data_IF_396071859313
#
_entry.id   IF_396071859313
#
_cell.length_a   1.000
_cell.length_b   1.000
_cell.length_c   1.000
_cell.angle_alpha   90.00
_cell.angle_beta   90.00
_cell.angle_gamma   90.00
#
_symmetry.space_group_name_H-M   'P 1'
#
loop_
_entity.id
_entity.type
_entity.pdbx_description
1 polymer ?
#
# COMPACT_ATOMS: atom_id res chain seq x y z
N UNK A 1 27.01 -7.61 18.39
CA UNK A 1 27.68 -8.20 17.10
C UNK A 1 26.38 -9.37 16.33
N UNK A 2 26.14 -8.39 15.74
CA UNK A 2 24.50 -9.13 14.68
C UNK A 2 25.65 -9.39 13.82
N UNK A 3 25.14 -10.82 13.64
CA UNK A 3 25.50 -11.79 12.22
C UNK A 3 24.14 -11.25 11.36
N UNK A 4 24.82 -10.21 10.26
CA UNK A 4 23.82 -10.07 9.73
C UNK A 4 24.02 -11.59 8.34
N UNK A 5 22.69 -12.30 8.92
CA UNK A 5 22.19 -13.77 8.24
C UNK A 5 21.83 -12.60 6.97
N UNK A 6 22.49 -13.01 5.55
CA UNK A 6 22.27 -12.56 4.34
C UNK A 6 20.48 -13.14 4.16
N UNK A 7 19.36 -12.66 4.49
CA UNK A 7 17.92 -12.48 4.11
C UNK A 7 17.96 -12.42 2.74
N UNK A 8 17.20 -13.79 2.27
CA UNK A 8 16.56 -13.70 0.94
C UNK A 8 15.15 -13.39 1.13
N UNK A 9 14.15 -13.75 2.22
CA UNK A 9 13.29 -13.37 2.11
C UNK A 9 12.73 -12.42 3.61
N UNK A 10 12.07 -11.59 3.70
CA UNK A 10 11.46 -10.33 4.93
C UNK A 10 10.97 -10.62 5.86
N UNK A 11 10.79 -12.77 6.29
CA UNK A 11 10.35 -13.31 7.03
C UNK A 11 10.72 -14.70 7.17
N UNK A 12 10.83 -14.78 8.51
CA UNK A 12 11.87 -16.21 8.88
C UNK A 12 10.94 -16.23 10.46
N UNK A 13 11.07 -17.81 10.53
CA UNK A 13 10.77 -18.65 11.78
C UNK A 13 12.15 -19.27 12.21
N UNK A 14 12.46 -18.33 13.37
CA UNK A 14 13.72 -19.04 13.90
C UNK A 14 13.23 -20.72 14.89
N UNK A 15 13.60 -21.60 14.67
CA UNK A 15 13.43 -22.87 14.82
C UNK A 15 13.38 -23.58 16.06
N UNK A 16 14.53 -22.74 16.79
CA UNK A 16 15.34 -23.00 18.39
C UNK A 16 14.15 -22.32 19.47
N UNK A 17 13.48 -21.29 18.77
CA UNK A 17 12.22 -20.57 19.60
C UNK A 17 11.19 -21.28 19.94
N UNK A 18 10.83 -21.86 18.09
CA UNK A 18 9.42 -22.62 18.38
C UNK A 18 9.16 -23.96 18.96
N UNK A 19 7.70 -23.42 19.48
CA UNK A 19 7.20 -24.66 19.71
C UNK A 19 6.45 -25.16 19.33
N UNK A 20 6.22 -25.28 18.17
CA UNK A 20 5.50 -26.69 17.26
C UNK A 20 3.37 -26.52 17.24
N UNK A 21 3.34 -25.44 18.43
CA UNK A 21 2.02 -25.35 18.78
C UNK A 21 0.95 -25.00 17.87
N UNK A 22 1.67 -24.43 16.44
CA UNK A 22 0.55 -24.55 15.02
C UNK A 22 -0.55 -23.11 15.29
N UNK A 23 -0.16 -22.20 15.88
CA UNK A 23 -1.11 -21.33 16.05
C UNK A 23 -0.55 -20.43 14.68
N UNK A 24 -0.03 -20.16 14.48
CA UNK A 24 0.83 -19.31 13.39
C UNK A 24 0.51 -20.58 12.00
N UNK A 25 -0.56 -21.13 12.10
CA UNK A 25 -0.64 -22.13 10.58
C UNK A 25 -1.80 -22.23 10.76
N UNK A 26 -3.01 -21.93 11.77
CA UNK A 26 -4.48 -21.37 12.31
C UNK A 26 -4.30 -20.04 11.63
N UNK A 27 -3.61 -18.63 11.85
CA UNK A 27 -4.49 -17.50 11.57
C UNK A 27 -3.58 -17.33 10.16
N UNK A 28 -2.98 -18.29 9.70
CA UNK A 28 -2.38 -17.66 8.12
C UNK A 28 -3.61 -17.70 7.32
N UNK A 29 -4.15 -16.72 6.44
CA UNK A 29 -5.26 -16.73 5.75
C UNK A 29 -4.89 -16.95 4.14
N UNK A 30 -3.48 -17.43 3.88
CA UNK A 30 -3.05 -17.66 2.54
C UNK A 30 -2.71 -19.48 2.53
N UNK A 31 -2.04 -20.11 3.85
CA UNK A 31 -2.11 -21.21 3.75
C UNK A 31 -0.18 -20.90 3.78
N UNK A 32 0.84 -20.49 4.10
CA UNK A 32 1.64 -20.25 3.68
C UNK A 32 2.41 -20.90 4.81
N UNK A 33 2.11 -21.61 5.51
CA UNK A 33 2.59 -21.92 6.67
C UNK A 33 1.75 -23.05 7.24
N UNK A 34 2.72 -24.38 6.91
CA UNK A 34 2.38 -25.42 7.22
C UNK A 34 3.31 -26.40 8.42
N UNK A 35 2.54 -27.65 8.93
CA UNK A 35 3.76 -28.25 10.19
C UNK A 35 3.84 -29.91 9.33
N UNK A 36 4.75 -29.74 9.48
CA UNK A 36 5.08 -31.24 9.09
C UNK A 36 5.44 -32.50 10.49
N UNK A 37 4.12 -32.90 10.45
CA UNK A 37 4.49 -34.30 11.87
C UNK A 37 5.54 -35.31 11.24
N UNK A 38 6.78 -35.52 10.26
CA UNK A 38 7.49 -36.22 10.41
C UNK A 38 8.98 -35.52 10.87
N UNK A 39 8.88 -34.18 10.69
CA UNK A 39 10.11 -33.35 11.06
C UNK A 39 9.65 -32.91 12.66
N UNK A 40 8.43 -33.07 12.73
CA UNK A 40 7.76 -32.03 14.09
C UNK A 40 8.08 -30.70 14.05
N UNK A 41 8.16 -30.00 12.67
CA UNK A 41 8.57 -28.54 12.66
C UNK A 41 7.52 -27.68 11.34
N UNK A 42 7.55 -26.47 11.80
CA UNK A 42 6.83 -25.78 10.94
C UNK A 42 7.38 -25.28 10.22
N UNK A 43 6.57 -24.88 8.82
CA UNK A 43 7.58 -24.64 7.76
C UNK A 43 6.97 -23.30 6.82
N UNK A 44 7.30 -22.73 6.36
CA UNK A 44 7.01 -21.23 5.75
C UNK A 44 7.38 -21.80 4.44
N UNK A 45 5.95 -21.61 3.59
CA UNK A 45 6.43 -21.07 2.15
C UNK A 45 6.69 -19.83 1.78
N UNK A 46 7.35 -19.15 1.34
CA UNK A 46 8.10 -18.24 1.01
C UNK A 46 7.03 -17.70 -0.45
N UNK A 47 6.84 -18.27 -1.42
CA UNK A 47 5.96 -18.42 -2.53
C UNK A 47 4.78 -18.23 -1.99
N UNK A 48 4.10 -18.70 -1.36
CA UNK A 48 3.04 -18.25 -0.54
C UNK A 48 2.51 -16.87 0.33
N UNK A 49 3.65 -16.83 0.91
CA UNK A 49 3.29 -16.11 1.68
C UNK A 49 3.49 -14.48 1.78
N UNK A 50 2.39 -13.66 1.81
CA UNK A 50 1.91 -12.65 1.26
C UNK A 50 2.42 -11.80 2.36
N UNK A 51 3.36 -11.66 3.10
CA UNK A 51 3.98 -10.69 4.11
C UNK A 51 3.10 -9.72 5.09
N UNK A 52 1.81 -10.54 5.58
CA UNK A 52 0.89 -9.71 6.16
C UNK A 52 0.98 -9.38 7.93
N UNK A 53 2.02 -10.66 8.54
CA UNK A 53 2.20 -10.53 9.50
C UNK A 53 1.38 -10.78 10.73
N UNK A 54 0.71 -11.41 10.32
CA UNK A 54 -0.60 -11.62 11.40
C UNK A 54 0.27 -13.18 12.07
N UNK A 55 0.83 -14.05 11.77
CA UNK A 55 1.77 -15.00 12.59
C UNK A 55 2.44 -14.64 13.24
N UNK A 56 3.52 -13.68 12.89
CA UNK A 56 4.41 -12.70 13.81
C UNK A 56 3.56 -12.14 15.13
N UNK A 57 2.61 -11.52 15.13
CA UNK A 57 1.81 -11.45 16.09
C UNK A 57 0.92 -12.15 16.86
N UNK A 58 0.84 -13.18 16.35
CA UNK A 58 0.11 -14.60 16.91
C UNK A 58 1.35 -15.39 17.82
N UNK A 59 2.66 -15.36 17.44
CA UNK A 59 3.45 -16.18 17.93
C UNK A 59 3.80 -16.05 19.18
N UNK A 60 2.77 -16.76 20.69
CA UNK A 60 4.01 -16.56 22.36
C UNK A 60 4.90 -16.48 22.03
N UNK A 61 5.86 -17.16 21.60
CA UNK A 61 7.15 -17.31 21.80
C UNK A 61 8.24 -16.13 20.75
N UNK A 62 7.69 -15.32 20.43
CA UNK A 62 8.09 -14.37 19.75
C UNK A 62 8.81 -15.08 18.26
N UNK A 63 9.18 -16.14 18.22
CA UNK A 63 9.64 -17.24 17.29
C UNK A 63 9.77 -16.77 15.43
N UNK A 64 8.98 -15.76 15.36
CA UNK A 64 8.54 -15.46 13.83
C UNK A 64 9.23 -13.97 13.56
N UNK A 65 9.79 -13.78 12.91
CA UNK A 65 10.55 -12.46 12.32
C UNK A 65 10.23 -11.67 11.62
N UNK A 66 9.89 -10.65 11.39
CA UNK A 66 9.59 -10.00 9.76
C UNK A 66 10.26 -9.04 9.57
N UNK A 67 10.87 -8.17 8.91
CA UNK A 67 11.90 -7.27 8.62
C UNK A 67 11.66 -6.18 8.60
N UNK A 68 10.03 -5.91 8.15
CA UNK A 68 8.78 -4.69 8.04
C UNK A 68 8.40 -4.44 9.85
N UNK A 69 8.56 -3.35 9.75
CA UNK A 69 7.59 -3.03 10.91
C UNK A 69 7.39 -3.98 12.34
N UNK A 70 8.81 -4.24 12.73
CA UNK A 70 9.02 -4.83 13.86
C UNK A 70 8.43 -3.89 15.02
N UNK A 71 7.58 -4.72 16.12
CA UNK A 71 6.87 -3.83 17.11
C UNK A 71 7.80 -3.07 18.13
N UNK A 72 8.98 -3.00 18.52
CA UNK A 72 9.94 -2.43 18.86
C UNK A 72 10.27 -1.08 18.15
N UNK A 73 10.26 -1.29 17.02
CA UNK A 73 10.89 -0.40 16.37
C UNK A 73 9.48 0.67 16.05
N UNK A 74 8.82 0.38 15.19
CA UNK A 74 7.47 1.32 15.07
C UNK A 74 7.25 1.70 16.39
N UNK A 75 7.25 1.15 18.01
CA UNK A 75 6.32 1.27 19.21
C UNK A 75 7.76 3.11 19.76
N UNK A 76 9.02 2.49 19.14
CA UNK A 76 10.12 3.80 19.38
C UNK A 76 9.71 5.25 18.68
N UNK A 77 9.74 4.66 17.44
CA UNK A 77 9.02 6.00 15.81
C UNK A 77 7.85 6.42 16.16
N UNK A 78 6.72 6.01 16.71
CA UNK A 78 6.00 6.64 17.13
C UNK A 78 5.67 7.52 19.05
N UNK A 79 7.13 7.25 19.66
CA UNK A 79 6.95 7.42 20.85
C UNK A 79 7.97 8.93 20.72
N UNK A 80 8.97 8.77 20.12
CA UNK A 80 9.96 10.36 19.55
C UNK A 80 9.07 10.93 18.78
N UNK A 81 8.16 10.45 17.89
CA UNK A 81 7.70 11.72 16.98
C UNK A 81 6.16 12.46 17.99
N UNK A 82 5.87 11.45 18.71
CA UNK A 82 5.05 11.81 20.24
C UNK A 82 5.19 12.93 20.90
N UNK A 83 7.15 12.52 21.23
CA UNK A 83 7.28 13.35 21.99
C UNK A 83 7.68 14.89 21.27
N UNK A 84 8.49 14.51 20.01
CA UNK A 84 8.72 16.05 18.81
C UNK A 84 7.18 16.87 18.90
N UNK A 85 6.11 16.28 18.63
CA UNK A 85 5.40 17.00 18.48
C UNK A 85 3.96 17.39 19.53
N UNK A 86 4.60 16.78 20.78
CA UNK A 86 3.45 16.99 21.98
C UNK A 86 2.26 16.81 22.16
N UNK A 87 2.09 15.67 21.07
CA UNK A 87 1.01 15.00 20.83
C UNK A 87 0.53 13.56 21.52
N UNK A 88 -0.75 13.59 21.65
CA UNK A 88 -1.16 12.91 22.93
C UNK A 88 -2.32 11.59 22.23
N UNK A 89 -2.84 11.65 20.81
CA UNK A 89 -3.26 11.05 20.16
C UNK A 89 -2.97 10.33 19.21
N UNK A 90 -2.82 8.64 19.38
CA UNK A 90 -1.84 7.98 18.38
C UNK A 90 -3.28 7.70 17.03
N UNK A 91 -2.79 7.86 15.97
CA UNK A 91 -4.17 7.52 15.00
C UNK A 91 -3.10 6.19 14.24
N UNK A 92 -3.59 4.94 14.29
CA UNK A 92 -3.46 4.10 12.94
C UNK A 92 -3.99 3.79 11.84
N UNK A 93 -3.91 3.85 11.12
CA UNK A 93 -4.46 3.94 9.52
C UNK A 93 -4.16 2.31 8.32
N UNK A 94 -4.67 1.70 8.11
CA UNK A 94 -4.47 0.90 7.51
C UNK A 94 -4.55 1.52 6.20
N UNK A 95 -3.16 0.67 4.86
CA UNK A 95 -3.25 1.28 3.97
C UNK A 95 -4.49 0.98 2.78
N UNK A 96 -5.20 -0.08 3.10
CA UNK A 96 -5.89 -0.32 1.78
C UNK A 96 -7.27 0.55 2.07
N UNK A 97 -7.92 1.39 3.30
CA UNK A 97 -8.74 1.54 3.15
C UNK A 97 -8.57 3.44 3.49
N UNK A 98 -6.74 3.78 3.77
CA UNK A 98 -6.77 5.18 4.00
C UNK A 98 -5.65 5.33 2.70
N UNK A 99 -5.81 5.49 1.87
CA UNK A 99 -4.85 6.18 0.87
C UNK A 99 -4.22 7.33 1.26
N UNK A 100 -2.67 7.91 0.75
CA UNK A 100 -2.52 9.09 2.03
C UNK A 100 -3.26 10.14 0.97
N UNK A 101 -3.57 9.88 0.34
CA UNK A 101 -4.77 11.22 -1.12
C UNK A 101 -5.98 11.22 -0.42
N UNK A 102 -6.21 10.36 0.64
CA UNK A 102 -7.75 10.47 0.95
C UNK A 102 -7.58 11.05 2.06
N UNK A 103 -8.53 12.04 2.81
CA UNK A 103 -8.69 12.77 3.83
C UNK A 103 -9.05 12.17 4.52
N UNK A 104 -8.60 11.58 5.83
CA UNK A 104 -8.99 10.94 7.41
C UNK A 104 -9.59 11.99 8.22
N UNK A 105 -9.84 13.52 7.43
CA UNK A 105 -10.01 14.59 8.63
C UNK A 105 -11.49 14.32 8.95
N UNK A 106 -12.20 13.76 8.03
CA UNK A 106 -13.70 13.69 8.12
C UNK A 106 -13.82 12.88 9.82
N UNK A 107 -13.00 11.85 9.69
CA UNK A 107 -13.14 10.74 10.73
C UNK A 107 -12.57 11.56 11.82
N UNK A 108 -11.38 12.06 11.19
CA UNK A 108 -10.45 12.79 12.92
C UNK A 108 -11.69 14.19 13.70
N UNK A 109 -12.65 14.44 12.61
CA UNK A 109 -12.95 15.92 13.29
C UNK A 109 -14.22 15.19 13.78
N UNK A 110 -14.81 14.47 13.41
CA UNK A 110 -16.23 13.26 14.23
C UNK A 110 -15.60 12.97 15.87
N UNK A 111 -14.33 12.56 15.76
CA UNK A 111 -13.98 12.20 16.84
C UNK A 111 -13.08 13.37 17.42
N UNK A 112 -12.90 14.90 17.42
CA UNK A 112 -12.21 15.58 17.62
C UNK A 112 -10.80 15.57 17.83
N UNK A 113 -10.04 14.87 16.91
CA UNK A 113 -8.54 14.98 16.79
C UNK A 113 -8.44 16.13 16.00
N UNK A 114 -7.31 16.75 16.49
CA UNK A 114 -6.22 17.91 16.17
C UNK A 114 -4.88 17.45 16.00
N UNK A 115 -4.27 17.67 17.34
CA UNK A 115 -2.75 17.04 17.58
C UNK A 115 -2.85 15.73 17.50
N UNK A 116 -1.93 14.85 17.05
CA UNK A 116 -1.72 13.83 16.72
C UNK A 116 -0.52 13.32 15.90
N UNK A 117 -0.20 12.14 16.38
CA UNK A 117 0.39 11.45 15.63
C UNK A 117 0.04 10.04 14.51
N UNK A 118 0.53 10.01 13.56
CA UNK A 118 -0.20 9.10 12.99
C UNK A 118 0.82 7.74 12.36
N UNK A 119 0.25 6.59 12.24
CA UNK A 119 0.94 4.78 12.29
C UNK A 119 0.49 4.36 10.86
N UNK A 120 0.68 5.05 10.25
CA UNK A 120 0.52 3.95 8.68
C UNK A 120 0.84 2.85 8.49
N UNK A 121 -0.04 1.42 8.06
CA UNK A 121 0.85 0.36 8.05
C UNK A 121 -0.04 -0.12 7.42
N UNK A 122 0.69 -1.62 6.16
CA UNK A 122 0.20 -2.44 4.70
C UNK A 122 -1.62 -3.06 5.72
N UNK A 123 -1.46 -3.48 7.60
CA UNK A 123 -2.36 -4.15 8.00
C UNK A 123 -1.72 -3.30 9.44
N UNK A 124 -3.34 -2.79 9.91
CA UNK A 124 -3.22 -2.71 11.36
C UNK A 124 -3.89 -3.97 12.52
N UNK A 125 -4.36 -4.71 11.80
CA UNK A 125 -4.56 -6.22 12.20
C UNK A 125 -3.14 -7.09 12.57
N UNK A 126 -2.20 -6.68 11.47
CA UNK A 126 -1.11 -7.46 12.59
C UNK A 126 -0.25 -6.73 13.79
N UNK A 127 -0.74 -5.22 14.44
CA UNK A 127 -0.34 -4.92 15.40
C UNK A 127 -0.91 -5.66 16.93
N UNK A 128 0.17 -5.85 17.84
CA UNK A 128 -0.23 -6.90 18.62
C UNK A 128 -0.79 -6.22 20.02
N UNK A 129 -1.26 -6.78 20.70
CA UNK A 129 -1.40 -5.56 22.25
C UNK A 129 -0.43 -4.88 22.91
N UNK A 130 0.80 -5.26 23.11
CA UNK A 130 1.59 -4.98 23.31
C UNK A 130 1.77 -3.45 23.18
N UNK A 131 1.99 -3.51 21.79
CA UNK A 131 2.37 -2.09 21.28
C UNK A 131 1.40 -0.68 21.76
N UNK A 132 -0.44 -1.37 21.82
CA UNK A 132 -0.77 -0.19 22.09
C UNK A 132 -0.91 -0.01 23.81
N UNK A 133 -0.16 -1.20 24.87
CA UNK A 133 -0.26 -0.92 26.11
C UNK A 133 1.15 -0.09 26.15
N UNK A 134 2.59 -0.33 25.56
CA UNK A 134 3.34 0.45 25.69
C UNK A 134 3.27 2.13 25.30
N UNK A 135 2.22 2.07 24.54
CA UNK A 135 2.15 3.68 24.17
C UNK A 135 1.64 4.67 24.82
N UNK A 136 0.24 3.52 25.53
CA UNK A 136 -0.67 4.55 26.37
C UNK A 136 0.17 4.53 27.98
N UNK A 137 1.06 3.31 27.78
CA UNK A 137 2.65 3.27 29.12
C UNK A 137 3.10 4.70 28.98
N UNK A 138 3.53 5.13 27.95
CA UNK A 138 3.86 6.21 27.61
C UNK A 138 3.42 7.65 27.21
N UNK A 139 2.24 7.91 27.83
CA UNK A 139 1.37 8.86 27.64
C UNK A 139 0.61 9.40 27.21
N UNK A 140 -0.09 8.59 25.76
CA UNK A 140 -0.93 8.21 24.90
C UNK A 140 -2.09 8.53 26.11
N UNK A 141 -2.72 9.33 25.45
CA UNK A 141 -4.36 9.26 26.01
C UNK A 141 -5.66 8.67 25.14
N UNK A 142 -5.27 8.77 23.93
CA UNK A 142 -6.18 8.51 23.20
C UNK A 142 -5.69 7.50 22.03
N UNK A 143 -6.29 7.08 21.50
CA UNK A 143 -5.96 5.75 20.23
C UNK A 143 -6.97 5.92 19.03
N UNK A 144 -6.88 5.83 18.05
CA UNK A 144 -7.73 5.40 16.80
C UNK A 144 -7.18 5.08 16.09
N UNK A 145 -7.94 3.69 16.02
CA UNK A 145 -8.00 2.67 14.71
C UNK A 145 -8.47 2.68 13.70
N UNK A 146 -8.14 3.24 12.48
CA UNK A 146 -8.77 3.15 11.17
C UNK A 146 -8.59 2.26 10.55
N UNK A 147 -9.16 1.16 10.35
CA UNK A 147 -9.00 -0.23 9.48
C UNK A 147 -9.92 -0.57 8.18
N UNK A 148 -9.58 -1.49 7.76
CA UNK A 148 -10.58 -2.16 6.97
C UNK A 148 -11.96 -2.38 7.40
N UNK A 149 -13.04 -2.81 6.56
CA UNK A 149 -14.21 -3.63 6.63
C UNK A 149 -13.79 -4.58 6.37
N UNK A 150 -14.28 -5.61 7.03
CA UNK A 150 -13.74 -7.25 7.19
C UNK A 150 -14.01 -7.94 5.96
N UNK A 151 -15.05 -8.10 5.32
CA UNK A 151 -14.47 -8.39 3.40
C UNK A 151 -14.17 -7.60 2.93
N UNK A 152 -13.64 -6.17 2.74
CA UNK A 152 -12.75 -5.47 1.96
C UNK A 152 -11.73 -5.73 2.77
N UNK A 153 -10.92 -6.76 3.51
CA UNK A 153 -9.90 -6.87 4.37
C UNK A 153 -8.92 -7.47 3.02
N UNK A 154 -7.82 -6.77 2.93
CA UNK A 154 -6.48 -7.29 1.60
C UNK A 154 -5.67 -7.92 2.21
N UNK A 155 -5.69 -8.16 3.29
CA UNK A 155 -5.51 -9.82 4.11
C UNK A 155 -6.35 -10.85 4.42
N UNK A 156 -7.21 -10.47 4.05
CA UNK A 156 -8.84 -11.73 4.11
C UNK A 156 -8.83 -11.55 5.47
N UNK A 157 -7.90 -12.12 6.39
CA UNK A 157 -8.66 -12.19 7.94
C UNK A 157 -8.26 -11.29 9.01
N UNK A 158 -7.15 -10.14 8.39
CA UNK A 158 -6.20 -8.74 9.31
C UNK A 158 -7.64 -7.93 9.99
N UNK A 159 -8.77 -7.46 9.36
CA UNK A 159 -9.71 -6.64 9.90
C UNK A 159 -10.09 -7.55 10.98
N UNK A 160 -10.73 -8.40 11.03
CA UNK A 160 -11.25 -9.43 11.80
C UNK A 160 -10.45 -9.72 13.08
N UNK A 161 -9.02 -10.40 12.78
CA UNK A 161 -8.11 -10.53 14.08
C UNK A 161 -7.78 -9.52 14.88
N UNK A 162 -7.72 -7.94 13.42
CA UNK A 162 -7.44 -6.87 14.67
C UNK A 162 -8.89 -6.34 15.47
N UNK A 163 -9.70 -6.05 15.10
CA UNK A 163 -11.11 -6.08 16.06
C UNK A 163 -11.35 -7.13 17.28
N UNK A 164 -11.09 -8.30 16.93
CA UNK A 164 -10.86 -9.37 18.27
C UNK A 164 -9.38 -8.69 19.35
N UNK A 165 -8.63 -8.59 18.57
CA UNK A 165 -7.38 -7.92 19.72
C UNK A 165 -7.85 -6.65 20.23
N UNK A 166 -8.54 -5.87 19.56
CA UNK A 166 -8.59 -4.50 20.16
C UNK A 166 -10.18 -4.41 21.21
N UNK A 167 -10.69 -5.24 20.93
CA UNK A 167 -11.98 -5.41 22.19
C UNK A 167 -11.22 -5.79 23.09
N UNK A 168 -10.49 -7.41 22.80
CA UNK A 168 -9.59 -7.93 24.31
C UNK A 168 -9.21 -6.43 25.17
N UNK A 169 -8.00 -6.01 24.26
CA UNK A 169 -7.15 -4.89 24.59
C UNK A 169 -8.20 -4.23 25.36
N UNK A 170 -9.30 -3.44 25.49
CA UNK A 170 -10.26 -2.84 26.03
C UNK A 170 -10.41 -2.99 27.20
N UNK A 171 -10.99 -4.26 27.36
CA UNK A 171 -11.25 -4.94 28.39
C UNK A 171 -10.54 -5.05 29.69
N UNK A 172 -8.79 -5.31 28.79
CA UNK A 172 -8.03 -5.26 29.71
C UNK A 172 -6.93 -4.21 30.17
N UNK A 173 -7.49 -2.87 29.61
CA UNK A 173 -6.91 -1.27 29.83
C UNK A 173 -8.13 -1.03 31.05
N UNK A 174 -9.27 -1.53 30.71
CA UNK A 174 -10.31 -1.20 31.63
C UNK A 174 -10.06 -1.55 32.98
N UNK A 175 -9.65 -2.93 33.41
CA UNK A 175 -9.37 -3.12 34.89
C UNK A 175 -7.78 -2.90 34.89
N UNK A 176 -6.64 -2.05 33.69
CA UNK A 176 -5.86 -1.58 34.35
C UNK A 176 -6.26 -0.08 35.01
N UNK A 177 -7.25 0.42 34.80
CA UNK A 177 -7.99 1.87 34.81
C UNK A 177 -7.72 2.82 33.90
N UNK A 178 -7.47 2.74 32.49
CA UNK A 178 -7.38 2.96 31.59
C UNK A 178 -8.87 3.50 30.84
N UNK A 179 -9.71 4.68 30.64
CA UNK A 179 -10.56 4.78 29.74
C UNK A 179 -11.15 4.41 28.43
N UNK A 180 -12.02 3.06 28.48
CA UNK A 180 -11.71 2.44 26.96
C UNK A 180 -12.51 3.25 25.96
N UNK A 181 -13.22 4.44 26.89
CA UNK A 181 -13.72 5.08 25.50
C UNK A 181 -12.58 6.29 24.38
N UNK A 182 -11.38 5.85 25.28
CA UNK A 182 -10.46 6.80 24.56
C UNK A 182 -9.74 5.49 23.36
N UNK A 183 -9.92 4.15 23.72
CA UNK A 183 -9.93 3.30 22.13
C UNK A 183 -10.88 3.38 21.79
N UNK A 184 -10.59 3.59 20.20
CA UNK A 184 -11.88 3.97 19.08
C UNK A 184 -11.10 2.93 17.81
N UNK A 185 -12.31 2.50 17.50
CA UNK A 185 -12.16 1.77 16.22
C UNK A 185 -13.02 1.99 15.19
N UNK A 186 -12.64 2.42 13.90
CA UNK A 186 -13.59 3.11 13.05
C UNK A 186 -13.09 1.58 11.92
N UNK A 187 -14.32 1.82 11.02
CA UNK A 187 -14.09 0.87 9.76
C UNK A 187 -14.04 1.67 8.34
N UNK A 188 -13.54 1.33 7.82
CA UNK A 188 -13.67 2.18 6.45
C UNK A 188 -13.06 1.30 5.17
N UNK A 189 -13.79 1.80 4.03
CA UNK A 189 -13.83 0.85 2.91
C UNK A 189 -13.90 1.14 1.76
N UNK A 190 -12.34 1.51 0.98
CA UNK A 190 -12.20 2.35 -0.35
C UNK A 190 -13.38 2.10 -1.24
N UNK A 191 -14.15 2.30 -1.87
CA UNK A 191 -15.43 2.38 -2.68
C UNK A 191 -15.02 2.75 -4.29
N UNK A 192 -15.56 2.47 -4.91
CA UNK A 192 -16.15 3.58 -6.29
C UNK A 192 -16.86 4.71 -6.01
N UNK A 193 -17.25 5.95 -6.44
CA UNK A 193 -18.61 7.00 -6.23
C UNK A 193 -18.41 7.42 -7.96
N UNK A 194 -19.57 7.27 -8.61
CA UNK A 194 -20.05 7.80 -9.93
C UNK A 194 -21.01 8.88 -9.71
N UNK A 195 -20.64 9.66 -10.51
CA UNK A 195 -21.47 11.40 -10.81
C UNK A 195 -22.62 10.80 -12.05
N UNK A 196 -23.92 10.66 -11.94
CA UNK A 196 -24.74 10.78 -12.73
C UNK A 196 -25.36 11.77 -13.90
N UNK A 197 -24.34 12.35 -13.19
CA UNK A 197 -24.99 13.86 -14.40
C UNK A 197 -23.58 14.01 -15.39
N UNK A 198 -22.75 13.38 -15.24
CA UNK A 198 -21.32 12.63 -15.91
C UNK A 198 -21.75 11.65 -16.93
N UNK A 199 -22.24 10.95 -16.17
CA UNK A 199 -22.01 9.84 -17.15
C UNK A 199 -23.61 9.13 -18.17
N UNK A 200 -22.64 8.89 -19.40
CA UNK A 200 -23.54 8.75 -20.45
C UNK A 200 -24.49 7.26 -21.00
N UNK A 201 -23.92 6.41 -20.03
CA UNK A 201 -24.58 5.09 -20.24
C UNK A 201 -23.74 4.13 -20.75
N UNK A 202 -22.52 4.28 -21.24
CA UNK A 202 -21.99 3.40 -21.86
C UNK A 202 -21.43 1.99 -21.93
N UNK A 203 -21.98 1.64 -20.55
CA UNK A 203 -22.08 0.37 -19.97
C UNK A 203 -19.88 -0.35 -19.56
N UNK A 204 -18.89 0.68 -19.86
CA UNK A 204 -18.01 -0.06 -20.00
C UNK A 204 -17.53 -0.42 -18.38
N UNK A 205 -17.71 0.61 -17.32
CA UNK A 205 -17.42 -0.13 -16.25
C UNK A 205 -18.17 -1.25 -15.68
N UNK A 206 -19.16 -1.87 -15.91
CA UNK A 206 -19.58 -2.63 -15.70
C UNK A 206 -19.36 -4.14 -16.30
N UNK A 207 -18.53 -3.80 -17.78
CA UNK A 207 -18.13 -4.76 -18.57
C UNK A 207 -16.63 -5.16 -17.62
N UNK A 208 -16.10 -4.27 -17.22
CA UNK A 208 -14.47 -4.13 -16.47
C UNK A 208 -14.26 -4.54 -14.94
N UNK A 209 -15.96 -4.80 -14.60
CA UNK A 209 -15.72 -5.03 -13.02
C UNK A 209 -15.40 -6.61 -12.95
N UNK A 210 -14.41 -6.51 -12.37
CA UNK A 210 -14.19 -8.26 -11.73
C UNK A 210 -15.03 -8.27 -10.78
N UNK A 211 -15.60 -7.92 -10.09
CA UNK A 211 -16.28 -8.46 -8.98
C UNK A 211 -17.65 -8.14 -8.86
N UNK A 212 -18.12 -8.09 -10.12
CA UNK A 212 -19.78 -7.81 -10.55
C UNK A 212 -20.43 -6.75 -9.72
N UNK A 213 -19.38 -5.98 -9.21
CA UNK A 213 -20.16 -4.98 -8.56
C UNK A 213 -20.33 -3.50 -8.91
N UNK A 214 -20.69 -3.99 -10.04
CA UNK A 214 -21.39 -2.58 -10.65
C UNK A 214 -22.12 -3.49 -11.92
N UNK A 215 -23.70 -3.14 -12.10
CA UNK A 215 -24.61 -3.36 -12.40
C UNK A 215 -25.60 -2.61 -13.10
N UNK A 216 -26.18 -3.26 -14.45
CA UNK A 216 -26.94 -2.18 -15.31
C UNK A 216 -28.33 -2.13 -14.38
N UNK A 217 -28.84 -1.11 -14.46
CA UNK A 217 -30.66 -0.56 -13.88
C UNK A 217 -30.83 -0.26 -15.33
N UNK A 218 -32.55 -0.20 -15.28
CA UNK A 218 -33.67 -0.24 -16.72
C UNK A 218 -33.42 1.27 -17.16
N UNK A 219 -32.95 2.11 -16.82
CA UNK A 219 -32.56 3.46 -17.15
C UNK A 219 -31.13 4.00 -17.38
N UNK A 220 -30.59 3.04 -17.77
CA UNK A 220 -28.96 3.04 -18.76
C UNK A 220 -27.96 3.98 -17.55
N UNK A 221 -28.47 3.76 -16.20
CA UNK A 221 -27.49 4.64 -15.07
C UNK A 221 -26.97 3.11 -14.23
N UNK A 222 -25.22 3.20 -13.82
CA UNK A 222 -25.14 1.33 -13.59
C UNK A 222 -25.35 2.27 -11.92
N UNK A 223 -25.46 1.05 -11.00
CA UNK A 223 -25.49 1.04 -9.81
C UNK A 223 -24.32 0.47 -9.31
N UNK A 224 -23.78 0.88 -8.28
CA UNK A 224 -22.54 0.25 -7.36
C UNK A 224 -22.56 -0.55 -5.97
N UNK A 225 -22.87 -1.20 -6.26
CA UNK A 225 -23.18 -2.39 -4.97
C UNK A 225 -21.95 -2.35 -4.28
N UNK A 226 -21.99 -1.39 -3.09
CA UNK A 226 -20.68 -1.19 -2.15
C UNK A 226 -20.23 -2.05 -1.96
N UNK A 227 -20.95 -3.15 -1.02
CA UNK A 227 -20.62 -5.05 -0.41
C UNK A 227 -19.50 -5.16 -1.14
N UNK A 228 -19.77 -5.67 -2.86
CA UNK A 228 -18.82 -5.95 -3.60
C UNK A 228 -18.00 -5.27 -4.12
N UNK A 229 -17.75 -3.71 -4.38
CA UNK A 229 -16.74 -3.08 -4.60
C UNK A 229 -15.31 -3.37 -3.87
N UNK A 230 -14.54 -3.70 -4.36
CA UNK A 230 -12.93 -3.99 -3.72
C UNK A 230 -12.27 -2.73 -3.51
N UNK A 231 -12.77 -1.92 -4.45
CA UNK A 231 -12.13 -0.03 -4.68
C UNK A 231 -10.62 -0.71 -5.62
N UNK A 232 -10.73 -1.18 -6.47
CA UNK A 232 -9.80 -1.18 -7.99
C UNK A 232 -9.03 -0.25 -8.72
N UNK A 233 -10.30 0.42 -8.68
CA UNK A 233 -10.48 1.67 -9.83
C UNK A 233 -10.25 1.39 -11.13
N UNK A 234 -10.79 -0.33 -11.55
CA UNK A 234 -10.94 -0.84 -13.20
C UNK A 234 -11.64 0.20 -13.71
N UNK A 235 -12.72 0.52 -13.25
CA UNK A 235 -13.95 1.07 -13.70
C UNK A 235 -13.42 2.84 -13.97
N UNK A 236 -13.14 3.24 -12.93
CA UNK A 236 -12.51 4.98 -13.10
C UNK A 236 -11.89 4.29 -14.52
N UNK A 237 -10.56 4.09 -14.60
CA UNK A 237 -9.94 3.93 -16.06
C UNK A 237 -10.43 3.82 -17.19
N UNK A 238 -11.56 3.17 -17.03
CA UNK A 238 -12.39 2.98 -18.60
C UNK A 238 -13.36 4.01 -19.11
N UNK A 239 -14.03 4.38 -17.66
CA UNK A 239 -14.65 5.67 -18.26
C UNK A 239 -14.07 7.29 -18.84
N UNK A 240 -14.84 7.04 -20.41
CA UNK A 240 -14.43 8.30 -20.71
C UNK A 240 -15.30 9.52 -20.61
N UNK A 241 -15.52 9.63 -19.69
CA UNK A 241 -16.46 10.85 -18.84
C UNK A 241 -15.85 11.31 -17.64
N UNK A 242 -14.63 10.22 -16.79
CA UNK A 242 -14.32 10.59 -15.58
C UNK A 242 -15.70 10.86 -14.88
N UNK A 243 -16.74 10.34 -15.40
CA UNK A 243 -18.41 9.65 -13.98
C UNK A 243 -17.85 9.21 -12.86
N UNK A 244 -16.70 8.26 -13.12
CA UNK A 244 -16.64 7.44 -11.86
C UNK A 244 -15.07 7.23 -11.68
N UNK A 245 -14.92 7.29 -10.43
CA UNK A 245 -13.83 7.83 -9.52
C UNK A 245 -13.70 7.15 -8.54
N UNK A 246 -12.74 6.61 -7.83
CA UNK A 246 -12.14 6.14 -6.76
C UNK A 246 -11.76 7.24 -5.51
N UNK A 247 -12.48 6.73 -4.29
CA UNK A 247 -12.38 8.07 -3.39
C UNK A 247 -10.50 8.34 -2.88
N UNK A 248 -9.86 9.13 -3.06
CA UNK A 248 -8.40 9.62 -2.60
C UNK A 248 -7.70 8.70 -3.81
N UNK A 249 -8.70 8.72 -5.02
CA UNK A 249 -7.20 8.32 -6.00
C UNK A 249 -7.81 9.15 -7.07
N UNK A 250 -8.68 9.96 -7.06
CA UNK A 250 -9.36 10.97 -8.47
C UNK A 250 -8.01 11.13 -9.23
N UNK A 251 -8.49 11.39 -10.56
CA UNK A 251 -7.35 12.05 -11.31
C UNK A 251 -6.48 12.99 -11.56
N UNK A 252 -7.61 14.18 -11.23
CA UNK A 252 -7.76 15.66 -10.75
C UNK A 252 -6.24 16.12 -9.61
N UNK A 253 -6.80 15.36 -8.62
CA UNK A 253 -5.45 15.12 -7.30
C UNK A 253 -4.66 14.73 -7.85
N UNK A 254 -3.91 13.66 -8.23
CA UNK A 254 -2.97 12.69 -8.48
C UNK A 254 -2.15 13.72 -9.93
N UNK A 255 -2.64 14.24 -10.64
CA UNK A 255 -2.19 15.17 -11.60
C UNK A 255 -1.66 16.32 -11.44
N UNK A 256 -2.13 16.58 -10.35
CA UNK A 256 -1.83 17.84 -9.23
C UNK A 256 -0.66 17.97 -8.63
N UNK A 257 -0.57 16.72 -8.18
CA UNK A 257 0.80 16.10 -7.24
C UNK A 257 1.91 16.14 -8.13
N UNK A 258 1.73 15.57 -9.40
CA UNK A 258 2.82 15.28 -10.69
C UNK A 258 3.31 16.74 -10.57
N UNK A 259 1.98 17.58 -11.20
CA UNK A 259 2.61 18.97 -11.88
C UNK A 259 3.41 19.93 -10.56
N UNK A 260 2.98 19.29 -9.62
CA UNK A 260 3.88 20.18 -8.33
C UNK A 260 5.06 19.55 -8.04
N UNK A 261 5.11 18.15 -8.52
CA UNK A 261 6.65 17.41 -8.17
C UNK A 261 7.36 17.76 -9.37
N UNK A 262 7.23 17.99 -10.61
CA UNK A 262 7.97 18.49 -11.50
C UNK A 262 9.00 19.74 -11.95
N UNK A 263 8.35 20.68 -10.72
CA UNK A 263 9.51 21.68 -10.48
C UNK A 263 10.66 21.28 -9.72
N UNK A 264 10.54 20.17 -9.37
CA UNK A 264 11.49 19.66 -8.81
C UNK A 264 12.83 18.70 -10.09
N UNK A 265 12.70 18.54 -11.39
CA UNK A 265 12.66 17.51 -12.11
C UNK A 265 14.18 18.65 -12.62
N UNK A 266 14.05 19.92 -12.67
CA UNK A 266 15.13 20.98 -13.03
C UNK A 266 16.49 20.41 -12.21
N UNK A 267 16.02 20.54 -10.80
CA UNK A 267 17.34 20.56 -9.97
C UNK A 267 17.91 18.98 -9.91
N UNK A 268 17.16 17.98 -9.97
CA UNK A 268 17.90 16.70 -10.35
C UNK A 268 18.75 16.55 -11.52
N UNK A 269 18.12 17.60 -12.62
CA UNK A 269 19.05 17.44 -13.95
C UNK A 269 20.17 18.07 -13.99
N UNK A 270 19.99 19.38 -13.02
CA UNK A 270 21.05 20.13 -12.77
C UNK A 270 22.53 19.54 -11.81
N UNK A 271 21.79 18.34 -11.18
CA UNK A 271 22.84 17.14 -10.90
C UNK A 271 23.73 16.36 -11.20
N UNK A 272 23.01 16.77 -12.69
CA UNK A 272 23.15 15.26 -13.50
C UNK A 272 22.36 13.61 -13.15
N UNK A 273 21.40 13.94 -12.46
CA UNK A 273 20.04 12.75 -12.14
C UNK A 273 18.63 13.16 -13.00
N UNK A 274 18.94 11.63 -13.55
CA UNK A 274 17.30 12.02 -14.41
C UNK A 274 16.20 11.96 -13.11
N UNK A 275 15.05 12.65 -13.80
CA UNK A 275 14.27 12.93 -12.68
C UNK A 275 13.32 11.48 -13.06
N UNK A 276 13.35 11.11 -12.41
CA UNK A 276 11.88 9.78 -12.46
C UNK A 276 11.14 9.63 -11.60
N UNK A 277 9.85 9.12 -12.19
CA UNK A 277 8.13 9.31 -11.48
C UNK A 277 7.70 7.56 -11.35
N UNK A 278 7.73 7.33 -10.35
CA UNK A 278 6.98 5.83 -10.14
C UNK A 278 6.15 6.19 -9.65
N UNK A 279 5.09 5.14 -10.55
CA UNK A 279 3.23 4.54 -9.76
C UNK A 279 3.63 3.45 -8.88
N UNK A 280 3.51 2.95 -7.46
CA UNK A 280 3.76 1.98 -6.98
C UNK A 280 2.80 1.35 -6.38
N UNK A 281 2.13 0.16 -6.68
CA UNK A 281 1.43 -0.18 -6.33
C UNK A 281 1.57 -0.39 -4.37
N UNK A 282 0.34 -0.52 -3.58
CA UNK A 282 0.43 -0.02 -1.84
C UNK A 282 1.04 -1.73 -1.89
N UNK A 283 0.87 -2.94 -2.62
CA UNK A 283 1.07 -3.94 -1.89
C UNK A 283 2.65 -4.79 -2.15
N UNK A 284 2.99 -4.15 -3.85
CA UNK A 284 4.14 -4.32 -4.37
C UNK A 284 5.56 -3.78 -3.59
N UNK A 285 5.66 -2.94 -2.62
CA UNK A 285 6.35 -2.32 -1.93
C UNK A 285 5.92 -1.79 -0.87
N UNK A 286 6.72 -2.10 0.46
CA UNK A 286 6.61 -1.44 1.57
C UNK A 286 6.49 -0.16 2.16
N UNK A 287 8.49 -0.56 2.36
CA UNK A 287 9.49 0.70 2.96
C UNK A 287 9.24 2.03 2.22
N UNK A 288 9.66 1.43 0.78
CA UNK A 288 9.49 2.81 -0.26
C UNK A 288 7.90 3.82 0.11
N UNK A 289 6.87 3.49 0.41
CA UNK A 289 5.72 3.79 0.22
C UNK A 289 4.99 4.92 1.93
N UNK A 290 6.26 4.24 3.02
CA UNK A 290 6.18 4.78 4.39
C UNK A 290 6.42 6.15 4.69
N UNK A 291 7.04 6.82 3.18
CA UNK A 291 8.11 8.04 3.36
C UNK A 291 7.26 9.13 2.45
N UNK A 292 6.23 8.38 1.78
CA UNK A 292 5.54 8.92 0.45
C UNK A 292 4.65 10.39 1.29
N UNK A 293 4.25 10.13 2.50
CA UNK A 293 3.28 11.52 2.91
C UNK A 293 3.39 13.18 2.22
N UNK A 294 4.35 13.04 1.24
CA UNK A 294 4.86 14.11 0.40
C UNK A 294 4.81 14.22 -0.91
N UNK A 295 5.00 12.94 -0.96
CA UNK A 295 4.83 12.58 -2.94
C UNK A 295 6.47 12.37 -3.24
N UNK A 296 7.47 12.57 -2.23
CA UNK A 296 8.56 12.62 -2.92
C UNK A 296 9.97 11.43 -2.15
N UNK A 297 10.42 10.41 -2.93
CA UNK A 297 11.38 9.83 -1.91
C UNK A 297 12.48 10.86 -1.90
N UNK A 298 13.08 11.26 -2.76
CA UNK A 298 14.40 11.88 -3.16
C UNK A 298 13.88 13.26 -4.22
N UNK A 299 15.01 13.86 -4.38
CA UNK A 299 14.76 15.55 -5.07
C UNK A 299 14.75 14.85 -6.62
N UNK A 300 15.55 13.72 -6.97
CA UNK A 300 15.13 13.34 -7.95
C UNK A 300 14.27 11.93 -8.66
N UNK A 301 13.36 11.15 -7.43
CA UNK A 301 12.48 10.41 -7.17
C UNK A 301 11.26 10.73 -6.64
N UNK A 302 10.22 10.75 -7.63
CA UNK A 302 8.82 11.06 -7.49
C UNK A 302 8.17 9.86 -7.25
N UNK A 303 7.23 9.51 -6.15
CA UNK A 303 6.51 8.27 -6.07
C UNK A 303 5.08 8.96 -6.01
N UNK A 304 3.67 8.28 -6.61
CA UNK A 304 2.85 7.92 -6.62
C UNK A 304 1.98 6.77 -6.50
N UNK A 305 1.79 6.62 -4.96
CA UNK A 305 1.08 5.37 -4.44
C UNK A 305 -0.06 5.19 -5.48
N UNK A 306 -0.13 3.65 -5.61
CA UNK A 306 -1.57 3.21 -5.95
C UNK A 306 -2.45 2.19 -5.41
N UNK A 307 -3.38 2.47 -5.06
CA UNK A 307 -4.41 1.28 -4.67
C UNK A 307 -4.30 0.41 -5.20
N UNK A 308 -4.05 -0.14 -6.61
CA UNK A 308 -3.71 -1.12 -7.23
C UNK A 308 -3.48 -0.60 -8.92
N UNK A 309 -2.44 -1.30 -9.28
CA UNK A 309 -1.99 -1.37 -10.43
C UNK A 309 -3.24 -1.20 -11.68
N UNK A 310 -4.35 -1.64 -11.39
CA UNK A 310 -5.19 -1.91 -12.25
C UNK A 310 -6.00 -0.60 -12.41
N UNK A 311 -5.85 0.25 -11.30
CA UNK A 311 -6.45 1.56 -11.85
C UNK A 311 -5.28 2.33 -12.74
N UNK A 312 -4.06 2.70 -12.57
CA UNK A 312 -3.02 2.86 -13.27
C UNK A 312 -3.53 3.52 -14.70
N UNK A 313 -3.40 5.03 -15.05
CA UNK A 313 -3.97 5.77 -15.69
C UNK A 313 -2.62 5.84 -16.92
N UNK A 314 -3.13 5.67 -17.83
CA UNK A 314 -1.64 6.00 -19.15
C UNK A 314 -1.65 7.73 -19.33
N UNK A 315 -2.45 7.95 -19.07
CA UNK A 315 -2.55 9.86 -19.63
C UNK A 315 -1.78 10.16 -18.80
N UNK A 316 -1.17 9.82 -17.15
CA UNK A 316 -0.52 10.79 -16.15
C UNK A 316 0.86 10.03 -16.77
N UNK A 317 1.07 8.87 -17.47
CA UNK A 317 2.41 8.35 -17.97
C UNK A 317 3.11 9.99 -19.18
N UNK A 318 2.05 10.25 -20.15
CA UNK A 318 1.86 11.12 -21.31
C UNK A 318 2.31 12.52 -20.43
N UNK A 319 1.54 12.85 -19.68
CA UNK A 319 1.53 14.21 -19.17
C UNK A 319 2.87 14.11 -17.94
N UNK A 320 3.71 12.88 -16.88
CA UNK A 320 4.75 13.45 -16.63
C UNK A 320 5.88 13.43 -17.47
N UNK A 321 5.74 12.80 -18.97
CA UNK A 321 6.87 13.15 -19.66
C UNK A 321 6.83 14.34 -20.42
N UNK A 322 5.43 15.13 -20.33
CA UNK A 322 5.53 16.58 -20.93
C UNK A 322 5.88 17.11 -20.06
N UNK A 323 5.57 17.09 -18.75
CA UNK A 323 6.18 17.90 -17.73
C UNK A 323 7.86 17.85 -17.28
N UNK A 324 8.95 16.88 -17.95
CA UNK A 324 9.66 16.84 -18.54
C UNK A 324 10.49 15.86 -16.88
N UNK A 325 9.89 15.10 -16.56
CA UNK A 325 10.19 13.67 -16.21
C UNK A 325 11.49 13.07 -17.24
N UNK A 326 12.30 12.54 -16.85
CA UNK A 326 13.07 11.67 -17.89
C UNK A 326 12.43 10.08 -18.04
N UNK A 327 12.31 9.27 -17.01
CA UNK A 327 11.75 7.98 -16.69
C UNK A 327 10.39 7.89 -16.10
N UNK A 328 9.58 6.80 -16.71
CA UNK A 328 7.76 6.84 -15.49
C UNK A 328 8.63 5.39 -15.33
N UNK A 329 8.38 4.86 -14.13
CA UNK A 329 8.27 3.40 -13.86
C UNK A 329 6.98 2.85 -13.02
N UNK A 330 6.53 2.02 -13.43
CA UNK A 330 5.76 1.14 -12.91
C UNK A 330 5.69 0.20 -11.78
N UNK A 331 5.40 0.30 -10.44
CA UNK A 331 5.53 -0.87 -9.99
C UNK A 331 4.55 -1.69 -9.68
N UNK A 332 4.34 -3.07 -9.67
CA UNK A 332 3.67 -3.75 -9.23
C UNK A 332 3.37 -5.27 -8.91
N UNK A 333 2.48 -5.60 -8.36
CA UNK A 333 2.99 -7.01 -7.80
C UNK A 333 3.28 -8.60 -8.80
N UNK A 334 3.44 -9.35 -8.61
CA UNK A 334 3.83 -10.61 -9.35
C UNK A 334 2.02 -10.76 -9.39
N UNK A 335 1.32 -11.71 -10.44
CA UNK A 335 0.71 -12.26 -10.90
C UNK A 335 -0.47 -12.92 -9.82
N UNK A 336 0.69 -14.04 -9.68
CA UNK A 336 0.13 -15.11 -8.05
C UNK A 336 -0.20 -14.21 -6.96
N UNK A 337 0.41 -12.99 -6.52
CA UNK A 337 0.61 -12.66 -5.27
C UNK A 337 -0.39 -11.43 -5.42
N UNK A 338 -0.72 -10.88 -6.21
CA UNK A 338 -1.81 -9.86 -6.26
C UNK A 338 -3.09 -10.04 -5.45
N UNK A 339 -3.37 -8.51 -4.87
CA UNK A 339 -4.43 -8.43 -3.92
C UNK A 339 -5.55 -8.08 -4.21
N UNK A 340 -5.74 -7.73 -5.69
CA UNK A 340 -7.30 -7.26 -6.14
C UNK A 340 -7.25 -8.33 -7.67
N UNK A 341 -7.54 -9.33 -7.44
CA UNK A 341 -8.20 -10.06 -8.82
C UNK A 341 -7.59 -9.88 -10.19
N UNK A 342 -6.97 -10.29 -11.31
CA UNK A 342 -6.42 -9.63 -12.04
C UNK A 342 -5.73 -8.70 -12.12
N UNK A 343 -5.65 -7.97 -11.32
CA UNK A 343 -5.25 -6.51 -11.05
C UNK A 343 -3.71 -6.49 -12.02
N UNK A 344 -2.68 -7.30 -11.60
CA UNK A 344 -1.16 -7.13 -12.71
C UNK A 344 -1.77 -7.84 -14.21
N UNK A 345 -2.68 -8.21 -13.88
CA UNK A 345 -2.73 -8.68 -15.47
C UNK A 345 -3.09 -7.46 -16.25
N UNK A 346 -4.33 -6.84 -16.14
CA UNK A 346 -4.79 -5.60 -16.53
C UNK A 346 -4.30 -4.73 -16.64
N UNK A 347 -3.12 -4.21 -15.54
CA UNK A 347 -2.48 -3.14 -15.93
C UNK A 347 -1.35 -3.77 -16.71
N UNK A 348 -0.60 -4.90 -16.99
CA UNK A 348 0.34 -5.34 -17.73
C UNK A 348 -0.18 -4.96 -19.32
N UNK A 349 -1.46 -5.12 -19.45
CA UNK A 349 -2.53 -5.29 -20.71
C UNK A 349 -2.35 -3.26 -20.94
N UNK A 350 -2.47 -2.33 -20.43
CA UNK A 350 -2.28 -1.31 -20.48
C UNK A 350 -1.14 -1.16 -20.59
N UNK A 351 -0.51 -1.25 -20.12
CA UNK A 351 1.22 -0.98 -20.46
C UNK A 351 1.43 -1.31 -21.75
N UNK A 352 1.10 -2.25 -22.23
CA UNK A 352 1.27 -2.89 -23.66
C UNK A 352 1.02 -1.80 -24.84
N UNK A 353 -0.01 -1.68 -24.10
CA UNK A 353 -1.07 -0.24 -25.28
C UNK A 353 -0.37 1.17 -24.84
N UNK A 354 0.30 1.33 -23.93
CA UNK A 354 0.92 2.76 -23.64
C UNK A 354 2.13 2.52 -24.12
N UNK A 355 2.80 1.47 -24.21
CA UNK A 355 4.67 1.41 -24.91
C UNK A 355 4.18 1.27 -26.43
N UNK A 356 2.91 1.18 -27.05
CA UNK A 356 2.72 1.01 -28.42
C UNK A 356 2.73 2.61 -28.50
N UNK A 357 1.63 3.51 -28.10
CA UNK A 357 1.37 4.93 -28.28
C UNK A 357 2.77 5.19 -28.02
N UNK A 358 3.82 5.54 -26.79
CA UNK A 358 4.91 5.89 -26.75
C UNK A 358 6.28 5.32 -27.82
N UNK A 359 6.11 4.16 -28.62
CA UNK A 359 6.94 4.25 -29.50
C UNK A 359 6.47 4.87 -31.06
N UNK A 360 5.49 5.73 -30.92
CA UNK A 360 4.53 6.08 -32.36
C UNK A 360 5.91 7.66 -31.98
N UNK A 361 5.99 8.74 -30.75
CA UNK A 361 6.57 9.09 -30.41
C UNK A 361 8.42 9.26 -29.88
N UNK A 362 8.64 8.15 -29.84
CA UNK A 362 10.24 7.37 -30.01
C UNK A 362 10.56 7.97 -28.40
N UNK A 363 9.26 7.54 -27.66
CA UNK A 363 9.19 7.77 -25.83
C UNK A 363 9.31 6.11 -25.20
N UNK A 364 9.77 5.08 -25.92
CA UNK A 364 9.11 3.98 -25.36
C UNK A 364 9.90 3.11 -23.96
N UNK A 365 10.91 3.49 -24.62
CA UNK A 365 12.29 2.95 -23.62
C UNK A 365 11.89 4.35 -21.88
N UNK A 366 11.41 5.20 -22.32
CA UNK A 366 11.44 6.13 -21.07
C UNK A 366 10.35 5.69 -20.11
N UNK A 367 9.54 4.42 -20.48
CA UNK A 367 8.29 3.91 -19.48
C UNK A 367 8.66 2.63 -19.62
N UNK A 368 8.48 1.92 -18.27
CA UNK A 368 8.77 0.66 -18.28
C UNK A 368 7.75 -0.32 -16.72
N UNK A 369 7.69 -1.68 -16.60
CA UNK A 369 6.97 -1.71 -15.23
C UNK A 369 7.67 -2.99 -14.94
N UNK A 370 7.73 -2.88 -13.81
CA UNK A 370 8.41 -3.87 -13.60
C UNK A 370 7.32 -5.17 -12.09
N UNK A 371 7.85 -5.52 -11.86
CA UNK A 371 7.12 -6.73 -11.00
C UNK A 371 7.87 -7.36 -9.51
N UNK A 372 7.92 -6.42 -8.41
CA UNK A 372 8.30 -6.98 -7.46
C UNK A 372 7.42 -7.26 -6.05
N UNK A 373 8.02 -7.70 -5.34
CA UNK A 373 7.45 -8.29 -3.87
C UNK A 373 8.17 -7.71 -2.44
N UNK A 374 7.27 -7.43 -1.57
CA UNK A 374 8.10 -6.97 -0.63
C UNK A 374 8.61 -7.98 0.19
N UNK A 375 8.09 -9.60 0.08
CA UNK A 375 8.55 -10.59 0.30
C UNK A 375 10.30 -10.95 -0.06
N UNK A 376 10.90 -10.64 -0.89
CA UNK A 376 12.11 -10.07 -1.30
C UNK A 376 13.17 -8.89 -1.24
N UNK A 377 13.76 -8.81 -0.13
CA UNK A 377 14.69 -7.66 0.30
C UNK A 377 15.61 -7.17 -0.63
N UNK A 378 15.13 -6.16 -1.20
CA UNK A 378 16.37 -4.85 -2.32
C UNK A 378 15.87 -5.32 -3.66
N UNK A 379 14.96 -6.43 -3.75
CA UNK A 379 14.43 -6.05 -5.23
C UNK A 379 14.39 -5.03 -5.83
N UNK A 380 13.16 -4.69 -5.13
CA UNK A 380 12.69 -2.68 -5.64
C UNK A 380 13.81 -1.82 -5.92
N UNK A 381 15.23 -1.73 -5.16
CA UNK A 381 16.03 -0.92 -4.61
C UNK A 381 16.82 -1.23 -6.17
N UNK A 382 17.69 -2.67 -6.65
CA UNK A 382 18.02 -2.95 -7.53
C UNK A 382 17.80 -2.90 -8.79
N UNK A 383 15.65 -3.12 -8.96
CA UNK A 383 15.15 -2.52 -10.48
C UNK A 383 14.95 -1.18 -10.21
N UNK A 384 15.29 -0.38 -9.53
CA UNK A 384 14.92 0.91 -9.28
C UNK A 384 16.60 1.37 -9.89
N UNK A 385 17.57 1.49 -9.19
CA UNK A 385 18.97 1.62 -9.93
C UNK A 385 19.18 1.08 -11.28
N UNK A 386 18.56 -0.45 -11.53
CA UNK A 386 18.49 -0.59 -12.89
C UNK A 386 17.37 0.19 -13.89
N UNK A 387 16.53 0.45 -13.54
CA UNK A 387 15.93 1.90 -14.25
C UNK A 387 16.78 2.86 -14.59
N UNK A 388 17.11 3.56 -13.30
CA UNK A 388 17.81 5.02 -13.15
C UNK A 388 19.36 4.73 -14.01
N UNK A 389 20.01 3.63 -14.58
CA UNK A 389 21.08 3.43 -15.08
C UNK A 389 20.58 3.75 -16.89
N UNK A 390 19.39 2.97 -16.89
CA UNK A 390 18.95 2.97 -18.02
C UNK A 390 18.30 4.47 -18.80
N UNK A 391 17.71 5.08 -17.85
CA UNK A 391 17.40 6.16 -18.46
C UNK A 391 18.28 7.40 -18.45
N UNK A 392 19.47 7.32 -17.85
CA UNK A 392 20.90 7.77 -17.59
C UNK A 392 21.71 7.44 -19.24
N UNK A 393 21.46 6.33 -19.56
CA UNK A 393 22.53 6.35 -20.56
C UNK A 393 21.85 6.70 -21.97
N UNK A 394 20.24 6.76 -21.98
CA UNK A 394 19.15 7.52 -23.16
C UNK A 394 19.60 8.76 -23.20
N UNK A 395 19.66 9.60 -21.83
CA UNK A 395 20.03 10.91 -21.96
C UNK A 395 21.49 11.30 -21.96
N UNK A 396 22.46 10.15 -22.30
CA UNK A 396 23.78 10.72 -22.48
C UNK A 396 23.58 11.19 -24.20
N UNK A 397 24.19 12.44 -24.78
CA UNK A 397 24.27 12.05 -26.33
C UNK A 397 25.01 11.21 -26.22
N UNK A 398 25.32 10.16 -28.09
CA UNK A 398 26.82 10.00 -28.28
C UNK A 398 27.54 10.78 -28.60
N UNK A 399 28.65 10.59 -27.64
CA UNK A 399 30.14 11.27 -28.47
C UNK A 399 30.71 11.24 -29.37
N UNK A 400 30.14 11.48 -30.84
CA UNK A 400 30.46 11.14 -32.40
C UNK A 400 32.09 12.14 -31.73
N UNK A 401 33.05 10.54 -31.57
CA UNK A 401 34.56 10.53 -32.01
C UNK A 401 34.70 11.08 -33.17
N UNK A 402 35.12 12.21 -33.27
CA UNK A 402 35.24 13.28 -34.52
C UNK A 402 36.69 12.85 -34.92
#
# INVERSE_FOLDING_TARGET
>A
MTTETCRTAGIEIADDYCSRCGICVAVCPFEAISKDEQQNKIILDVEECRVCGLCVSACPLSAIDLVYYNVDSITKKVQDEMAEKGAKTLVLTCRGSNPVTSNIEETLNDENVENYVSLRLPCVGRVPPEFYMNNLASGVEKILVLQCEEDFCRFKKGSQIGINRFELLKDTVKELGYDPSNLILKKNSLKAVYDTEKCVGCGKCVFICPYDAIVWKDISTPEIKTEDCMGCGACALVCPHQAIELRGYEFEPISEIIKNCSRKTAKAKAQGKPAILLFVCQWSEFSALDDVQNGCLTDDITIIELPCAKGFDPVLVLEALSLGFDGVMAVVCPEELCKLEEGTELAERNFSALKTVLKQYNLEERFDSFRVSPKYLGEFNATLESFKQKISSILKPEVKST
#
